data_IF_131142092166
#
_entry.id   IF_131142092166
#
_cell.length_a   1.000
_cell.length_b   1.000
_cell.length_c   1.000
_cell.angle_alpha   90.00
_cell.angle_beta   90.00
_cell.angle_gamma   90.00
#
_symmetry.space_group_name_H-M   'P 1'
#
loop_
_entity.id
_entity.type
_entity.pdbx_description
1 polymer ?
#
# COMPACT_ATOMS: atom_id res chain seq x y z
N UNK A 1 16.19 -7.82 13.72
CA UNK A 1 15.86 -8.42 14.47
C UNK A 1 14.09 -8.80 14.53
N UNK A 2 13.46 -7.61 15.27
CA UNK A 2 11.73 -7.77 15.52
C UNK A 2 11.17 -8.22 14.21
N UNK A 3 11.67 -8.26 13.13
CA UNK A 3 10.61 -9.33 12.10
C UNK A 3 10.71 -10.22 12.44
N UNK A 4 12.09 -11.13 12.24
CA UNK A 4 12.59 -12.36 12.76
C UNK A 4 11.89 -12.83 14.31
N UNK A 5 11.35 -12.07 15.23
CA UNK A 5 10.61 -12.31 16.25
C UNK A 5 9.02 -12.60 16.02
N UNK A 6 8.53 -11.66 15.12
CA UNK A 6 7.23 -12.17 14.72
C UNK A 6 6.90 -13.37 13.95
N UNK A 7 7.87 -13.33 13.20
CA UNK A 7 8.04 -14.62 12.33
C UNK A 7 8.28 -15.70 12.71
N UNK A 8 9.23 -16.13 13.64
CA UNK A 8 10.03 -17.11 14.28
C UNK A 8 8.74 -18.69 14.08
N UNK A 9 7.17 -18.94 14.41
CA UNK A 9 6.46 -19.33 14.61
C UNK A 9 6.56 -20.07 13.18
N UNK A 10 6.38 -19.37 12.52
CA UNK A 10 5.85 -19.46 10.58
C UNK A 10 7.33 -19.91 9.87
N UNK A 11 8.29 -19.57 10.48
CA UNK A 11 9.33 -20.28 9.52
C UNK A 11 10.71 -20.62 10.52
N UNK A 12 10.24 -21.64 11.48
CA UNK A 12 10.95 -21.81 12.47
C UNK A 12 12.66 -22.30 11.87
N UNK A 13 13.10 -23.46 10.77
CA UNK A 13 13.80 -23.51 9.97
C UNK A 13 15.17 -22.55 9.75
N UNK A 14 14.66 -21.33 9.49
CA UNK A 14 15.82 -20.19 9.41
C UNK A 14 16.82 -19.86 10.84
N UNK A 15 16.32 -20.42 11.58
CA UNK A 15 16.93 -19.89 12.76
C UNK A 15 18.36 -21.39 12.99
N UNK A 16 18.21 -22.32 12.46
CA UNK A 16 18.75 -23.75 12.20
C UNK A 16 19.62 -22.64 11.15
N UNK A 17 20.08 -21.67 10.67
CA UNK A 17 21.07 -21.15 9.59
C UNK A 17 21.46 -19.51 10.24
N UNK A 18 22.64 -19.46 9.72
CA UNK A 18 23.46 -18.04 9.87
C UNK A 18 23.30 -17.41 8.51
N UNK A 19 22.34 -16.24 8.68
CA UNK A 19 21.92 -15.65 7.57
C UNK A 19 23.13 -13.83 7.34
N UNK A 20 23.33 -13.88 6.07
CA UNK A 20 23.75 -12.65 5.72
C UNK A 20 22.41 -12.24 4.74
N UNK A 21 22.04 -10.84 5.45
CA UNK A 21 20.87 -10.14 4.58
C UNK A 21 21.26 -8.93 4.13
N UNK A 22 21.64 -9.02 2.49
CA UNK A 22 22.36 -7.78 2.03
C UNK A 22 21.02 -7.07 0.93
N UNK A 23 20.79 -5.84 1.26
CA UNK A 23 19.74 -5.05 0.60
C UNK A 23 20.01 -4.19 0.21
N UNK A 24 19.25 -3.46 -0.84
CA UNK A 24 19.37 -2.23 -1.60
C UNK A 24 17.96 -1.39 -2.31
N UNK A 25 17.69 -0.36 -2.26
CA UNK A 25 16.22 -0.20 -2.88
C UNK A 25 17.12 0.95 -4.12
N UNK A 26 16.36 0.83 -4.89
CA UNK A 26 16.56 1.91 -6.46
C UNK A 26 16.62 3.31 -6.52
N UNK A 27 15.20 2.97 -5.33
CA UNK A 27 14.65 4.86 -4.75
C UNK A 27 14.97 5.19 -3.51
N UNK A 28 15.09 6.65 -3.19
CA UNK A 28 15.57 7.44 -2.20
C UNK A 28 14.63 6.61 -1.19
N UNK A 29 15.60 6.18 0.45
CA UNK A 29 14.81 5.56 1.23
C UNK A 29 14.44 6.67 2.11
N UNK A 30 13.19 6.84 3.21
CA UNK A 30 12.49 7.17 3.91
C UNK A 30 11.99 8.46 3.34
N UNK A 31 11.77 8.37 2.07
CA UNK A 31 11.28 9.57 1.07
C UNK A 31 9.34 9.68 0.91
N UNK A 32 9.00 8.89 1.24
CA UNK A 32 8.03 8.35 1.45
C UNK A 32 6.65 7.21 0.15
N UNK A 33 7.69 6.90 -0.07
CA UNK A 33 7.86 5.91 -1.51
C UNK A 33 7.59 4.27 -0.81
N UNK A 34 7.27 3.65 0.46
CA UNK A 34 6.92 2.81 0.68
C UNK A 34 8.10 1.89 0.84
N UNK A 35 9.32 2.47 1.02
CA UNK A 35 10.58 1.53 1.22
C UNK A 35 10.47 0.19 2.15
N UNK A 36 9.85 0.64 3.13
CA UNK A 36 9.40 -0.70 4.35
C UNK A 36 8.41 -1.57 3.63
N UNK A 37 8.18 -1.17 2.66
CA UNK A 37 6.74 -2.26 1.97
C UNK A 37 7.99 -3.28 1.01
N UNK A 38 8.71 -2.25 0.46
CA UNK A 38 9.43 -3.33 -0.76
C UNK A 38 10.63 -3.94 0.16
N UNK A 39 11.29 -3.40 0.97
CA UNK A 39 12.07 -4.65 1.27
C UNK A 39 11.72 -5.77 2.58
N UNK A 40 10.68 -5.44 3.25
CA UNK A 40 10.08 -6.79 3.68
C UNK A 40 9.44 -7.50 2.23
N UNK A 41 8.92 -7.44 1.99
CA UNK A 41 8.13 -8.21 0.54
C UNK A 41 8.90 -8.95 -0.06
N UNK A 42 10.33 -8.18 -0.62
CA UNK A 42 11.67 -8.70 -1.00
C UNK A 42 12.42 -10.03 -0.17
N UNK A 43 12.30 -9.15 1.15
CA UNK A 43 12.72 -10.23 2.45
C UNK A 43 12.08 -11.34 2.37
N UNK A 44 10.95 -11.63 2.38
CA UNK A 44 9.50 -12.12 2.78
C UNK A 44 9.59 -13.37 1.86
N UNK A 45 9.19 -13.02 0.43
CA UNK A 45 9.45 -13.75 -0.76
C UNK A 45 10.99 -14.41 -0.88
N UNK A 46 12.11 -13.91 -0.71
CA UNK A 46 13.39 -14.94 -0.88
C UNK A 46 13.48 -15.96 0.74
N UNK A 47 13.04 -15.63 1.47
CA UNK A 47 12.32 -16.53 3.13
C UNK A 47 11.61 -17.79 2.30
N UNK A 48 10.76 -17.47 1.74
CA UNK A 48 9.92 -18.39 1.41
C UNK A 48 10.22 -19.43 -0.04
N UNK A 49 11.09 -18.58 -0.83
CA UNK A 49 11.69 -19.91 -2.09
C UNK A 49 12.42 -20.05 -1.27
N UNK A 50 13.65 -19.80 -0.30
CA UNK A 50 14.23 -20.68 0.60
C UNK A 50 13.66 -21.91 0.74
N UNK A 51 12.35 -22.00 1.66
CA UNK A 51 11.80 -23.29 1.78
C UNK A 51 11.24 -23.47 0.82
N UNK A 52 10.81 -23.07 -0.12
CA UNK A 52 10.28 -24.17 -1.43
C UNK A 52 11.52 -24.92 -2.16
N UNK A 53 12.61 -25.12 -1.57
CA UNK A 53 13.88 -25.60 -2.06
C UNK A 53 13.64 -26.72 -0.85
N UNK A 54 13.16 -26.74 0.08
CA UNK A 54 13.47 -27.97 1.29
C UNK A 54 12.10 -28.68 1.42
N UNK A 55 10.98 -27.83 0.92
CA UNK A 55 9.55 -28.13 1.18
C UNK A 55 8.66 -27.88 -0.62
N UNK A 56 8.13 -29.30 -0.24
CA UNK A 56 7.04 -29.40 -1.78
C UNK A 56 5.92 -28.37 -1.75
N UNK A 57 6.27 -27.08 -1.96
CA UNK A 57 5.30 -26.14 -1.76
C UNK A 57 5.00 -25.54 -3.23
N UNK A 58 3.73 -25.16 -3.64
CA UNK A 58 2.98 -24.70 -4.95
C UNK A 58 3.63 -23.29 -5.07
N UNK A 59 3.38 -22.76 -6.37
CA UNK A 59 3.71 -21.23 -6.41
C UNK A 59 2.69 -20.77 -5.27
N UNK A 60 1.16 -20.67 -5.25
CA UNK A 60 0.45 -20.19 -4.92
C UNK A 60 1.00 -19.76 -3.32
N UNK A 61 1.07 -21.51 -2.65
CA UNK A 61 1.70 -21.63 -1.46
C UNK A 61 2.94 -20.37 -0.83
N UNK A 62 3.92 -20.36 -2.12
CA UNK A 62 4.73 -19.52 -1.79
C UNK A 62 4.48 -17.96 -1.89
N UNK A 63 3.21 -17.45 -2.77
CA UNK A 63 3.10 -16.42 -2.51
C UNK A 63 2.05 -15.73 -1.14
N UNK A 64 1.23 -16.74 -0.89
CA UNK A 64 0.13 -16.16 0.10
C UNK A 64 1.17 -16.31 1.27
N UNK A 65 2.43 -17.40 1.51
CA UNK A 65 3.01 -17.38 2.82
C UNK A 65 3.64 -16.36 2.84
N UNK A 66 4.33 -15.87 1.63
CA UNK A 66 5.07 -14.47 1.59
C UNK A 66 4.68 -13.22 1.70
N UNK A 67 3.18 -13.23 1.17
CA UNK A 67 2.12 -12.18 1.53
C UNK A 67 2.30 -11.75 3.01
N UNK A 68 1.48 -13.00 3.62
CA UNK A 68 1.50 -12.86 5.21
C UNK A 68 2.79 -12.30 6.00
N UNK A 69 4.11 -13.24 5.76
CA UNK A 69 5.31 -12.82 6.53
C UNK A 69 5.12 -10.99 6.09
N UNK A 70 5.18 -10.54 4.93
CA UNK A 70 5.59 -9.40 4.29
C UNK A 70 4.69 -8.75 5.62
N UNK A 71 3.42 -8.69 5.95
CA UNK A 71 2.98 -8.38 6.71
C UNK A 71 3.20 -8.00 8.02
N UNK A 72 3.78 -8.92 8.18
CA UNK A 72 4.26 -8.99 9.40
C UNK A 72 5.61 -8.19 10.07
N UNK A 73 6.40 -7.65 8.51
CA UNK A 73 7.23 -6.69 8.77
C UNK A 73 6.61 -5.20 8.51
N UNK A 74 5.82 -5.30 7.25
CA UNK A 74 5.38 -4.06 7.17
C UNK A 74 4.14 -4.04 6.70
N UNK A 75 2.66 -3.90 7.38
CA UNK A 75 1.16 -4.06 7.04
C UNK A 75 1.25 -4.08 5.48
N UNK A 76 1.28 -2.58 4.42
CA UNK A 76 1.22 -2.93 3.23
C UNK A 76 1.93 -3.56 2.41
N UNK A 77 2.94 -3.82 2.83
CA UNK A 77 4.21 -4.89 2.20
C UNK A 77 3.46 -6.41 1.59
N UNK A 78 2.53 -6.82 2.24
CA UNK A 78 1.75 -7.96 1.49
C UNK A 78 1.03 -7.70 0.00
N UNK A 79 0.74 -6.45 -0.44
CA UNK A 79 0.52 -5.98 -1.65
C UNK A 79 1.45 -6.52 -2.58
N UNK A 80 2.72 -5.67 -2.01
CA UNK A 80 3.97 -5.83 -3.00
C UNK A 80 4.11 -7.08 -3.52
N UNK A 81 3.63 -8.40 -2.90
CA UNK A 81 3.78 -10.23 -3.47
C UNK A 81 2.71 -10.23 -5.03
N UNK A 82 2.23 -9.53 -4.64
CA UNK A 82 1.13 -9.73 -5.64
C UNK A 82 1.12 -8.56 -7.02
N UNK A 83 0.93 -8.57 -8.16
CA UNK A 83 0.93 -7.82 -9.44
C UNK A 83 0.26 -8.15 -10.44
N UNK A 84 -0.14 -7.31 -11.07
CA UNK A 84 0.03 -5.75 -11.08
C UNK A 84 -1.39 -4.65 -10.02
N UNK A 85 -2.53 -5.55 -9.50
CA UNK A 85 -3.11 -4.96 -8.81
C UNK A 85 -3.62 -5.59 -7.54
N UNK A 86 -3.41 -5.68 -6.44
CA UNK A 86 -3.34 -6.30 -4.90
C UNK A 86 -4.92 -5.84 -4.06
N UNK A 87 -5.19 -6.10 -3.91
CA UNK A 87 -6.59 -5.96 -2.30
C UNK A 87 -5.88 -6.31 -0.91
N UNK A 88 -6.02 -5.95 -0.47
CA UNK A 88 -5.62 -6.10 1.27
C UNK A 88 -6.89 -6.10 2.31
N UNK A 89 -6.92 -6.47 3.01
CA UNK A 89 -8.15 -6.49 4.28
C UNK A 89 -9.48 -7.10 3.48
N UNK A 90 -10.13 -7.74 4.81
CA UNK A 90 -11.34 -8.16 4.46
C UNK A 90 -12.57 -7.48 4.02
N UNK A 91 -13.03 -8.00 2.82
CA UNK A 91 -14.40 -7.02 1.80
C UNK A 91 -15.51 -8.30 1.57
N UNK A 92 -16.48 -7.69 1.77
CA UNK A 92 -17.86 -8.65 1.40
C UNK A 92 -17.93 -9.09 -0.15
N UNK A 93 -17.82 -8.03 -0.83
CA UNK A 93 -17.64 -8.52 -1.98
C UNK A 93 -16.57 -8.66 -3.06
N UNK A 94 -15.38 -9.13 -2.21
CA UNK A 94 -13.90 -9.47 -2.77
C UNK A 94 -13.84 -10.85 -2.31
N UNK A 95 -14.10 -11.97 -2.87
CA UNK A 95 -13.86 -13.17 -2.32
C UNK A 95 -12.18 -13.47 -2.49
N UNK A 96 -12.37 -14.20 -1.28
CA UNK A 96 -10.98 -14.72 -1.23
C UNK A 96 -10.06 -13.31 -0.44
N UNK A 97 -11.00 -12.25 -0.46
CA UNK A 97 -9.80 -11.10 0.31
C UNK A 97 -9.70 -11.46 1.84
N UNK A 98 -8.68 -10.89 2.18
CA UNK A 98 -8.08 -11.46 3.35
C UNK A 98 -7.27 -9.69 4.80
N UNK A 99 -7.82 -10.05 5.92
CA UNK A 99 -6.60 -9.01 6.55
C UNK A 99 -5.47 -9.43 7.07
N UNK A 100 -5.30 -10.77 6.83
CA UNK A 100 -3.96 -11.58 6.78
C UNK A 100 -2.82 -11.81 5.98
N UNK A 101 -2.85 -11.65 4.49
CA UNK A 101 -2.15 -11.36 3.48
C UNK A 101 -3.32 -10.77 1.83
N UNK A 102 -2.31 -10.18 1.30
CA UNK A 102 -3.16 -9.60 0.14
C UNK A 102 -3.65 -10.54 -0.50
N UNK A 103 -4.18 -9.97 -1.86
CA UNK A 103 -5.02 -10.65 -2.92
C UNK A 103 -4.85 -10.37 -4.07
N UNK A 104 -4.56 -11.10 -5.28
CA UNK A 104 -4.15 -10.47 -6.76
C UNK A 104 -5.91 -10.21 -7.15
N UNK A 105 -5.98 -8.94 -7.80
CA UNK A 105 -6.97 -8.49 -8.37
C UNK A 105 -6.74 -8.20 -9.78
N UNK A 106 -7.73 -9.22 -10.89
CA UNK A 106 -7.13 -9.14 -12.26
C UNK A 106 -8.42 -8.72 -12.81
N UNK A 107 -9.47 -8.48 -12.34
CA UNK A 107 -11.12 -8.09 -13.22
C UNK A 107 -10.85 -6.77 -13.54
N UNK A 108 -10.21 -5.87 -14.38
CA UNK A 108 -9.54 -4.58 -14.83
C UNK A 108 -9.82 -4.49 -16.38
N UNK A 109 -10.36 -3.24 -16.92
CA UNK A 109 -10.85 -2.97 -17.86
C UNK A 109 -9.36 -2.87 -18.88
N UNK A 110 -9.02 -2.81 -20.11
CA UNK A 110 -8.06 -2.84 -20.88
C UNK A 110 -7.61 -1.28 -20.50
N UNK A 111 -8.29 -0.35 -20.32
CA UNK A 111 -7.81 1.47 -20.44
C UNK A 111 -6.72 1.67 -19.28
N UNK A 112 -7.12 0.73 -18.14
CA UNK A 112 -5.84 0.61 -16.99
C UNK A 112 -4.42 -0.04 -16.90
N UNK A 113 -4.81 -0.99 -18.30
CA UNK A 113 -2.73 -1.88 -18.12
C UNK A 113 -2.69 -0.74 -18.82
N UNK A 114 -2.45 0.35 -19.22
CA UNK A 114 -1.47 1.57 -19.80
C UNK A 114 -1.02 2.25 -18.44
N UNK A 115 -1.85 2.13 -17.30
CA UNK A 115 -1.42 3.33 -16.73
C UNK A 115 -0.15 3.63 -16.04
N UNK A 116 0.28 4.59 -15.53
CA UNK A 116 1.78 5.19 -15.16
C UNK A 116 1.44 5.58 -13.70
N UNK A 117 2.40 5.44 -13.18
CA UNK A 117 2.99 6.00 -11.63
C UNK A 117 3.75 7.19 -11.65
N UNK A 118 3.88 7.85 -11.52
CA UNK A 118 4.96 8.91 -11.47
C UNK A 118 5.02 9.54 -10.29
N UNK A 119 6.55 9.59 -9.72
CA UNK A 119 6.29 10.15 -8.39
C UNK A 119 7.39 11.26 -8.22
N UNK A 120 6.42 11.98 -7.49
CA UNK A 120 6.91 13.78 -7.83
C UNK A 120 7.46 13.80 -6.33
N UNK A 121 9.14 14.09 -5.96
CA UNK A 121 9.47 14.55 -4.56
C UNK A 121 9.33 15.75 -4.86
N UNK A 122 8.17 16.29 -4.05
CA UNK A 122 8.44 17.84 -3.70
C UNK A 122 9.04 17.96 -2.67
N UNK A 123 9.41 17.27 -1.85
CA UNK A 123 10.56 17.57 -0.39
C UNK A 123 11.28 15.94 -0.44
N UNK A 124 12.27 16.36 -0.19
CA UNK A 124 13.80 15.76 -0.23
C UNK A 124 13.97 15.72 1.29
N UNK A 125 13.48 16.15 2.06
CA UNK A 125 14.03 16.31 3.74
C UNK A 125 13.26 14.63 3.97
N UNK A 126 13.50 14.57 5.51
CA UNK A 126 13.37 13.22 6.20
C UNK A 126 11.45 13.70 6.32
N UNK A 127 10.74 12.25 6.75
CA UNK A 127 9.70 11.93 7.03
C UNK A 127 9.85 12.86 8.42
N UNK A 128 9.17 13.76 9.34
CA UNK A 128 8.77 14.31 10.34
C UNK A 128 8.22 13.42 11.57
N UNK A 129 7.05 12.43 10.66
CA UNK A 129 6.13 11.42 11.74
C UNK A 129 6.22 10.25 11.04
N UNK A 130 6.04 8.88 11.95
CA UNK A 130 6.16 7.68 10.44
C UNK A 130 4.96 7.47 10.74
N UNK A 131 4.94 6.43 9.09
CA UNK A 131 3.41 6.21 9.20
C UNK A 131 2.78 4.95 10.14
N UNK A 132 3.47 4.63 11.18
CA UNK A 132 3.05 3.71 12.19
C UNK A 132 2.69 4.36 13.59
N UNK A 133 2.81 5.47 13.67
CA UNK A 133 2.61 6.56 14.56
C UNK A 133 1.47 7.32 14.00
N UNK A 134 1.20 7.65 12.20
CA UNK A 134 -0.33 8.51 11.94
C UNK A 134 -1.13 7.10 12.11
N UNK A 135 -0.72 5.58 11.87
CA UNK A 135 -1.43 4.77 11.84
C UNK A 135 -2.60 4.68 13.08
N UNK A 136 -1.45 4.93 14.25
CA UNK A 136 -1.85 4.73 15.71
C UNK A 136 -2.81 5.95 16.58
N UNK A 137 -2.64 6.98 15.20
CA UNK A 137 -3.57 8.55 15.81
C UNK A 137 -5.27 8.12 15.33
N UNK A 138 -5.75 6.89 14.63
CA UNK A 138 -7.01 6.54 14.14
C UNK A 138 -7.95 5.99 15.55
N UNK A 139 -6.74 5.14 16.70
CA UNK A 139 -7.34 4.79 17.90
C UNK A 139 -7.91 5.93 18.11
N UNK A 140 -9.01 5.78 18.73
CA UNK A 140 -10.14 6.50 19.54
C UNK A 140 -10.52 8.16 18.55
N UNK A 141 -10.30 8.16 17.25
CA UNK A 141 -10.17 9.47 16.76
C UNK A 141 -11.22 9.24 16.43
N UNK A 142 -12.16 10.99 16.42
CA UNK A 142 -14.02 11.11 16.49
C UNK A 142 -14.56 10.49 15.11
N UNK A 143 -14.14 10.77 14.32
CA UNK A 143 -14.33 10.50 12.63
C UNK A 143 -14.18 8.85 12.17
N UNK A 144 -13.25 8.13 12.56
CA UNK A 144 -12.52 6.76 12.36
C UNK A 144 -13.69 6.08 12.11
N UNK A 145 -14.84 5.41 12.62
CA UNK A 145 -16.09 4.71 12.57
C UNK A 145 -16.42 5.29 10.75
N UNK A 146 -16.67 6.29 10.74
CA UNK A 146 -17.11 7.16 9.37
C UNK A 146 -16.02 6.84 8.22
N UNK A 147 -14.70 7.14 8.63
CA UNK A 147 -14.14 6.64 7.49
C UNK A 147 -13.19 5.46 6.93
N UNK A 148 -13.75 4.49 8.21
CA UNK A 148 -13.76 3.13 7.75
C UNK A 148 -14.94 2.58 7.13
N UNK A 149 -16.51 2.92 7.32
CA UNK A 149 -16.97 2.84 6.34
C UNK A 149 -17.19 3.47 5.28
N UNK A 150 -16.29 4.76 4.62
CA UNK A 150 -15.96 5.61 3.33
C UNK A 150 -15.29 4.86 3.24
N UNK A 151 -14.08 4.01 3.38
CA UNK A 151 -13.37 3.19 2.60
C UNK A 151 -13.79 1.77 1.94
N UNK A 152 -14.53 1.15 2.79
CA UNK A 152 -15.22 -0.20 2.41
C UNK A 152 -16.17 0.45 0.88
N UNK A 153 -16.86 1.44 1.20
CA UNK A 153 -17.79 1.45 0.01
C UNK A 153 -17.10 2.54 -0.89
N UNK A 154 -15.79 3.04 -0.99
CA UNK A 154 -14.58 3.46 -1.89
C UNK A 154 -14.30 2.25 -2.35
N UNK A 155 -14.08 1.46 -1.59
CA UNK A 155 -13.66 -0.16 -2.63
C UNK A 155 -14.24 -0.46 -3.43
N UNK A 156 -15.45 -0.94 -3.34
CA UNK A 156 -16.33 -1.67 -3.89
C UNK A 156 -16.86 -0.91 -5.40
N UNK A 157 -16.61 1.13 -4.73
CA UNK A 157 -17.15 1.73 -5.74
C UNK A 157 -15.48 1.69 -6.92
N UNK A 158 -14.59 1.96 -6.33
CA UNK A 158 -13.51 1.54 -7.05
C UNK A 158 -13.38 0.65 -7.98
N UNK A 159 -13.56 -0.64 -7.58
CA UNK A 159 -13.47 -2.13 -8.37
C UNK A 159 -14.74 -2.18 -9.32
N UNK A 160 -15.48 -1.49 -9.25
CA UNK A 160 -16.25 -1.37 -10.69
C UNK A 160 -15.99 -0.34 -11.39
N UNK A 161 -15.67 0.43 -10.77
CA UNK A 161 -14.50 1.80 -11.83
C UNK A 161 -13.78 0.93 -12.66
N UNK A 162 -12.87 -0.18 -12.63
CA UNK A 162 -11.76 -0.62 -12.87
C UNK A 162 -12.25 -1.53 -14.01
N UNK A 163 -13.42 -2.27 -13.34
CA UNK A 163 -14.04 -3.26 -14.42
C UNK A 163 -14.26 -2.53 -15.54
N UNK A 164 -15.54 -1.60 -14.79
CA UNK A 164 -16.13 -1.00 -16.33
C UNK A 164 -15.27 0.00 -17.42
N UNK A 165 -14.37 0.35 -16.90
CA UNK A 165 -13.07 1.01 -17.46
C UNK A 165 -13.51 2.71 -16.89
N UNK A 166 -14.68 3.15 -15.60
CA UNK A 166 -14.65 4.35 -15.72
C UNK A 166 -13.13 5.08 -15.15
N UNK A 167 -12.76 6.05 -15.83
CA UNK A 167 -11.63 6.80 -15.53
C UNK A 167 -11.90 7.70 -14.29
N UNK A 168 -13.19 8.15 -14.35
CA UNK A 168 -13.57 9.50 -13.70
C UNK A 168 -13.45 9.08 -12.14
N UNK A 169 -14.59 7.45 -11.95
CA UNK A 169 -14.36 7.64 -10.65
C UNK A 169 -13.36 6.79 -10.07
N UNK A 170 -12.38 6.60 -10.92
CA UNK A 170 -11.44 5.91 -10.33
C UNK A 170 -10.46 7.41 -9.58
N UNK A 171 -10.59 8.30 -10.68
CA UNK A 171 -9.48 10.03 -10.29
C UNK A 171 -10.07 10.17 -8.91
N UNK A 172 -11.48 10.13 -9.04
CA UNK A 172 -12.84 11.20 -7.89
C UNK A 172 -12.34 10.33 -6.93
N UNK A 173 -12.07 8.73 -6.52
CA UNK A 173 -12.44 8.34 -5.54
C UNK A 173 -10.64 8.02 -5.01
N UNK A 174 -9.69 7.58 -6.26
CA UNK A 174 -8.49 7.92 -5.63
C UNK A 174 -7.62 9.12 -5.00
N UNK A 175 -8.39 10.43 -5.27
CA UNK A 175 -8.00 12.01 -4.94
C UNK A 175 -8.57 12.08 -3.63
N UNK A 176 -10.16 11.76 -3.73
CA UNK A 176 -10.74 11.83 -2.30
C UNK A 176 -10.21 10.52 -1.09
N UNK A 177 -9.65 10.03 -1.20
CA UNK A 177 -8.58 8.74 -0.64
C UNK A 177 -7.80 9.06 0.17
N UNK A 178 -6.86 9.53 -0.50
CA UNK A 178 -5.51 10.41 -0.06
C UNK A 178 -5.59 12.05 0.53
N UNK A 179 -6.84 12.52 -0.05
CA UNK A 179 -7.35 13.98 0.82
C UNK A 179 -7.50 13.44 2.02
N UNK A 180 -8.78 12.86 2.37
CA UNK A 180 -9.27 12.29 3.46
C UNK A 180 -8.42 12.03 4.55
N UNK A 181 -7.38 10.78 3.79
CA UNK A 181 -5.93 10.72 4.96
C UNK A 181 -5.64 11.43 5.49
N UNK A 182 -5.35 12.88 4.60
CA UNK A 182 -4.51 13.69 5.45
C UNK A 182 -5.39 14.59 6.22
N UNK A 183 -6.33 14.91 5.74
CA UNK A 183 -7.92 15.47 6.39
C UNK A 183 -7.78 14.54 8.29
N UNK A 184 -8.09 13.56 8.27
CA UNK A 184 -7.86 12.59 9.42
C UNK A 184 -6.54 13.39 10.36
N UNK A 185 -5.56 13.24 9.67
CA UNK A 185 -4.05 13.35 10.42
C UNK A 185 -4.53 15.38 10.78
N UNK A 186 -5.09 16.25 9.95
CA UNK A 186 -5.46 17.34 10.61
C UNK A 186 -6.14 17.05 11.65
N UNK A 187 -6.94 16.46 11.97
CA UNK A 187 -7.77 16.26 12.95
C UNK A 187 -7.55 15.60 14.23
N UNK A 188 -6.79 14.67 14.42
CA UNK A 188 -5.99 13.37 15.30
C UNK A 188 -5.71 14.76 16.42
N UNK A 189 -5.29 13.65 17.46
CA UNK A 189 -4.82 13.96 18.51
C UNK A 189 -3.72 13.53 18.95
N UNK A 190 -2.17 14.21 19.04
CA UNK A 190 -1.88 15.28 18.13
C UNK A 190 -2.28 15.29 17.20
N UNK A 191 -2.44 16.40 16.60
CA UNK A 191 -3.18 16.96 15.54
C UNK A 191 -1.35 16.93 14.57
N UNK A 192 -1.66 17.03 13.23
CA UNK A 192 -0.17 17.47 12.44
C UNK A 192 -0.45 17.26 10.91
N UNK A 193 -0.04 18.26 9.99
CA UNK A 193 -0.11 18.48 8.72
C UNK A 193 1.20 18.10 8.26
N UNK A 194 1.06 16.73 7.27
CA UNK A 194 2.32 16.28 6.22
C UNK A 194 2.21 16.99 4.98
N UNK A 195 1.36 18.17 4.67
CA UNK A 195 1.41 18.65 2.76
C UNK A 195 2.24 19.69 3.50
N UNK A 196 2.71 19.90 2.26
CA UNK A 196 3.73 20.97 2.22
C UNK A 196 3.50 22.15 1.31
N UNK A 197 3.35 23.79 1.09
CA UNK A 197 3.17 24.29 -0.16
C UNK A 197 3.25 23.61 -1.23
N UNK A 198 4.35 23.07 -1.39
CA UNK A 198 4.12 22.82 -2.69
C UNK A 198 3.82 21.64 -2.96
N UNK A 199 3.13 20.72 -2.18
CA UNK A 199 2.59 19.56 -2.44
C UNK A 199 0.99 20.27 -2.71
N UNK A 200 0.64 21.32 -2.24
CA UNK A 200 -0.92 22.19 -2.54
C UNK A 200 -0.90 22.41 -4.27
N UNK A 201 0.54 22.94 -3.98
CA UNK A 201 0.38 23.67 -5.44
C UNK A 201 0.57 22.81 -6.32
N UNK A 202 1.43 21.59 -6.06
CA UNK A 202 1.19 20.63 -7.70
C UNK A 202 -0.06 19.89 -7.49
N UNK A 203 -1.02 19.67 -6.64
CA UNK A 203 -2.45 19.47 -6.59
C UNK A 203 -3.11 20.25 -6.92
N UNK A 204 -3.05 21.73 -7.01
CA UNK A 204 -3.76 22.89 -8.06
C UNK A 204 -3.24 22.85 -9.36
N UNK A 205 -2.25 22.44 -9.71
CA UNK A 205 -1.24 22.21 -11.29
C UNK A 205 -2.09 20.65 -11.88
N UNK A 206 -1.96 20.36 -10.93
CA UNK A 206 -2.87 18.94 -11.38
C UNK A 206 -4.35 18.86 -12.10
N UNK A 207 -4.95 19.09 -11.03
CA UNK A 207 -6.65 19.98 -11.31
C UNK A 207 -6.46 21.10 -12.31
N UNK A 208 -6.08 22.10 -12.55
CA UNK A 208 -5.99 22.87 -13.87
C UNK A 208 -5.11 21.79 -14.99
N UNK A 209 -4.62 21.57 -15.34
CA UNK A 209 -3.84 20.99 -16.21
C UNK A 209 -5.23 19.71 -16.62
N UNK A 210 -5.52 19.06 -15.70
CA UNK A 210 -6.46 18.24 -16.50
C UNK A 210 -7.37 18.51 -16.76
N UNK A 211 -8.32 19.59 -16.01
CA UNK A 211 -9.36 20.57 -17.27
C UNK A 211 -8.58 21.38 -18.03
N UNK A 212 -7.86 21.87 -18.61
CA UNK A 212 -7.40 22.31 -19.50
C UNK A 212 -7.15 21.96 -20.72
N UNK A 213 -5.99 20.27 -20.40
CA UNK A 213 -5.40 19.57 -21.45
C UNK A 213 -6.90 18.68 -21.51
N UNK A 214 -7.79 18.06 -20.98
CA UNK A 214 -8.50 17.36 -21.00
C UNK A 214 -7.90 15.85 -20.69
N UNK A 215 -7.20 15.44 -19.77
CA UNK A 215 -6.43 14.45 -20.01
C UNK A 215 -6.71 14.14 -18.79
N UNK A 216 -6.79 12.45 -18.82
CA UNK A 216 -7.33 11.69 -17.17
C UNK A 216 -5.80 11.46 -16.45
N UNK A 217 -5.62 12.58 -15.62
CA UNK A 217 -4.76 12.73 -14.19
C UNK A 217 -4.91 12.84 -13.32
N UNK A 218 -4.27 11.91 -12.33
CA UNK A 218 -4.52 12.04 -10.82
C UNK A 218 -3.37 12.06 -9.76
N UNK A 219 -4.06 12.10 -8.67
CA UNK A 219 -2.86 12.01 -7.57
C UNK A 219 -3.35 11.45 -6.87
N UNK A 220 -2.29 10.76 -5.95
CA UNK A 220 -2.22 9.98 -4.58
C UNK A 220 -0.83 10.97 -3.32
N UNK A 221 -1.14 10.73 -2.43
CA UNK A 221 0.16 11.52 -1.47
C UNK A 221 0.56 10.31 -0.49
#
# INVERSE_FOLDING_TARGET
EQFFERVKDYIPYIFDYRLKIETRNTFPHSSGIASSASGFSALAYAIVQLEQKIAELTTQQVMDKASFLSRLGSGSACRSIYGPLAIWGNHQDIKNSSDLYGTAYNNVNDVFKSYQDTILLIDKGQKKVSSTVGHGLMKNHPFAEQRFLQAQNNIRILLQALKDGDINSFIQITESEALTLHAMMMTSNPYFILMREGTLATINKIWEYRNSANIPISFTL
#
